data_IF_195709000681
#
_entry.id   IF_195709000681
#
_cell.length_a   1.000
_cell.length_b   1.000
_cell.length_c   1.000
_cell.angle_alpha   90.00
_cell.angle_beta   90.00
_cell.angle_gamma   90.00
#
_symmetry.space_group_name_H-M   'P 1'
#
loop_
_entity.id
_entity.type
_entity.pdbx_description
1 polymer ?
#
# COMPACT_ATOMS: atom_id res chain seq x y z
N UNK A 1 -39.35 -38.02 44.37
CA UNK A 1 -39.02 -36.75 44.51
C UNK A 1 -37.38 -36.90 44.18
N UNK A 2 -37.02 -36.51 43.27
CA UNK A 2 -35.70 -36.21 42.80
C UNK A 2 -35.48 -35.71 41.30
N UNK A 3 -35.15 -34.45 41.34
CA UNK A 3 -35.09 -33.58 40.26
C UNK A 3 -34.05 -33.62 39.32
N UNK A 4 -34.52 -33.79 38.37
CA UNK A 4 -33.88 -33.37 37.22
C UNK A 4 -33.26 -32.21 36.82
N UNK A 5 -31.47 -32.13 37.06
CA UNK A 5 -31.34 -30.07 36.70
C UNK A 5 -30.80 -30.34 35.81
N UNK A 6 -31.66 -29.63 35.14
CA UNK A 6 -31.62 -29.46 33.10
C UNK A 6 -29.61 -28.10 33.43
N UNK A 7 -28.74 -28.86 32.67
CA UNK A 7 -27.53 -28.13 33.01
C UNK A 7 -27.70 -27.31 31.79
N UNK A 8 -28.28 -25.85 31.93
CA UNK A 8 -27.83 -24.71 30.98
C UNK A 8 -26.40 -24.80 30.14
N UNK A 9 -26.10 -25.03 28.75
CA UNK A 9 -25.19 -24.63 28.43
C UNK A 9 -25.29 -23.63 28.32
N UNK A 10 -23.54 -23.30 28.24
CA UNK A 10 -23.76 -21.14 27.82
C UNK A 10 -23.69 -21.22 26.85
N UNK A 11 -24.82 -19.86 26.40
CA UNK A 11 -25.07 -19.08 24.62
C UNK A 11 -23.80 -18.53 24.63
N UNK A 12 -23.24 -18.72 23.31
CA UNK A 12 -21.66 -18.36 23.18
C UNK A 12 -21.99 -16.74 23.16
N UNK A 13 -21.06 -16.06 23.43
CA UNK A 13 -21.79 -14.76 22.86
C UNK A 13 -20.97 -14.26 21.57
N UNK A 14 -22.34 -13.39 21.26
CA UNK A 14 -22.08 -12.66 19.73
C UNK A 14 -20.86 -12.51 19.39
N UNK A 15 -20.03 -12.98 18.91
CA UNK A 15 -18.54 -12.46 18.49
C UNK A 15 -18.90 -11.00 18.03
N UNK A 16 -18.17 -9.48 19.19
CA UNK A 16 -18.42 -8.36 18.41
C UNK A 16 -18.11 -8.21 17.07
N UNK A 17 -18.93 -7.62 16.36
CA UNK A 17 -18.56 -7.24 14.76
C UNK A 17 -17.86 -6.12 15.18
N UNK A 18 -16.48 -5.79 14.92
CA UNK A 18 -15.20 -4.97 15.38
C UNK A 18 -16.12 -3.92 14.26
N UNK A 19 -16.83 -2.94 15.01
CA UNK A 19 -17.40 -1.86 14.04
C UNK A 19 -16.19 -1.01 13.69
N UNK A 20 -15.22 -1.13 12.72
CA UNK A 20 -13.84 -0.01 12.81
C UNK A 20 -14.57 1.45 12.83
N UNK A 21 -14.39 1.94 14.13
CA UNK A 21 -14.77 3.71 14.20
C UNK A 21 -14.15 4.25 13.89
N UNK A 22 -14.42 5.53 12.89
CA UNK A 22 -13.30 6.53 12.42
C UNK A 22 -11.83 7.08 13.29
N UNK A 23 -12.35 6.56 14.72
CA UNK A 23 -11.34 7.06 15.67
C UNK A 23 -10.57 5.97 15.83
N UNK A 24 -10.85 4.73 15.60
CA UNK A 24 -9.98 3.93 16.26
C UNK A 24 -8.91 3.29 15.02
N UNK A 25 -8.88 4.48 13.88
CA UNK A 25 -8.35 4.19 12.76
C UNK A 25 -6.72 4.89 12.59
N UNK A 26 -5.94 4.27 12.62
CA UNK A 26 -4.20 3.83 12.86
C UNK A 26 -3.80 5.09 11.37
N UNK A 27 -3.74 6.69 12.15
CA UNK A 27 -3.05 7.65 11.00
C UNK A 27 -3.61 9.04 11.71
N UNK A 28 -3.97 8.87 12.82
CA UNK A 28 -4.03 10.45 13.53
C UNK A 28 -2.58 10.66 13.82
N UNK A 29 -2.23 12.24 13.81
CA UNK A 29 -0.61 12.09 14.11
C UNK A 29 -0.84 14.00 14.77
N UNK A 30 0.61 14.12 15.48
CA UNK A 30 0.47 15.58 16.12
C UNK A 30 0.57 16.23 14.50
N UNK A 31 0.50 15.98 13.18
CA UNK A 31 0.65 16.43 12.36
C UNK A 31 -0.99 17.01 11.84
N UNK A 32 -1.48 16.43 11.97
CA UNK A 32 -3.23 17.20 11.85
C UNK A 32 -3.89 17.20 13.36
N UNK A 33 -3.39 17.79 14.25
CA UNK A 33 -4.07 18.23 15.43
C UNK A 33 -4.02 16.96 16.38
N UNK A 34 -3.92 16.16 16.09
CA UNK A 34 -4.31 14.92 16.90
C UNK A 34 -6.22 14.59 16.72
N UNK A 35 -6.39 15.19 15.59
CA UNK A 35 -7.64 14.44 14.97
C UNK A 35 -7.52 14.31 13.83
N UNK A 36 -8.60 13.43 13.59
CA UNK A 36 -9.17 12.73 11.98
C UNK A 36 -9.14 14.10 10.82
N UNK A 37 -8.21 14.02 10.10
CA UNK A 37 -8.28 14.82 9.12
C UNK A 37 -9.39 14.64 7.84
N UNK A 38 -10.11 15.32 7.81
CA UNK A 38 -11.39 14.80 7.43
C UNK A 38 -12.26 16.26 6.77
N UNK A 39 -11.48 17.23 6.49
CA UNK A 39 -12.14 18.31 5.87
C UNK A 39 -13.68 18.32 5.25
N UNK A 40 -13.58 17.68 4.09
CA UNK A 40 -14.58 17.29 3.29
C UNK A 40 -16.02 16.34 4.11
N UNK A 41 -15.94 15.58 4.93
CA UNK A 41 -16.60 14.52 5.34
C UNK A 41 -16.91 13.22 5.08
N UNK A 42 -15.67 12.87 4.27
CA UNK A 42 -16.09 11.49 3.24
C UNK A 42 -16.34 11.10 4.43
N UNK A 43 -15.50 10.87 5.71
CA UNK A 43 -15.80 9.71 6.80
C UNK A 43 -17.15 9.82 6.75
N UNK A 44 -18.01 10.90 7.27
CA UNK A 44 -19.23 10.65 7.90
C UNK A 44 -20.08 10.21 6.59
N UNK A 45 -19.90 9.94 5.33
CA UNK A 45 -21.21 9.21 3.98
C UNK A 45 -20.53 7.78 4.25
N UNK A 46 -19.30 7.48 4.74
CA UNK A 46 -19.02 6.08 4.69
C UNK A 46 -19.36 5.16 5.28
N UNK A 47 -20.13 3.97 4.61
CA UNK A 47 -20.44 3.07 5.51
C UNK A 47 -18.80 2.19 6.34
N UNK A 48 -19.37 1.68 7.55
CA UNK A 48 -17.93 0.96 8.14
C UNK A 48 -17.18 0.28 6.90
N UNK A 49 -17.61 -0.11 5.79
CA UNK A 49 -16.74 -1.22 4.79
C UNK A 49 -16.06 -0.40 3.88
N UNK A 50 -17.12 0.67 3.35
CA UNK A 50 -16.62 1.99 3.02
C UNK A 50 -15.07 2.44 3.07
N UNK A 51 -15.39 2.65 4.79
CA UNK A 51 -13.91 2.64 5.26
C UNK A 51 -12.70 1.86 5.28
N UNK A 52 -13.18 1.01 5.71
CA UNK A 52 -12.28 -0.05 5.54
C UNK A 52 -11.44 -0.39 4.24
N UNK A 53 -12.52 0.12 2.87
CA UNK A 53 -11.71 -0.02 1.95
C UNK A 53 -11.01 1.60 1.38
N UNK A 54 -11.47 2.62 1.93
CA UNK A 54 -10.49 3.56 1.93
C UNK A 54 -9.73 3.42 2.60
N UNK A 55 -9.24 2.49 3.52
CA UNK A 55 -7.85 2.68 4.14
C UNK A 55 -7.09 1.54 3.62
N UNK A 56 -7.64 0.22 2.77
CA UNK A 56 -6.83 -0.52 1.64
C UNK A 56 -6.33 0.17 0.94
N UNK A 57 -7.17 1.21 0.55
CA UNK A 57 -6.61 1.91 -0.56
C UNK A 57 -5.55 2.98 -0.14
N UNK A 58 -5.48 3.74 0.82
CA UNK A 58 -4.55 4.34 1.03
C UNK A 58 -3.33 3.95 1.16
N UNK A 59 -3.42 2.77 1.86
CA UNK A 59 -1.92 1.89 1.99
C UNK A 59 -1.53 1.42 0.78
N UNK A 60 -2.37 0.81 -0.46
CA UNK A 60 -1.95 0.65 -1.46
C UNK A 60 -1.03 1.71 -2.03
N UNK A 61 -1.62 2.73 -2.56
CA UNK A 61 -1.27 3.94 -3.11
C UNK A 61 -0.10 4.79 -2.58
N UNK A 62 -0.18 4.17 -0.76
CA UNK A 62 1.08 4.95 -0.41
C UNK A 62 2.64 3.66 -0.75
N UNK A 63 2.19 2.23 -0.99
CA UNK A 63 3.23 1.88 -1.34
C UNK A 63 3.68 1.77 -2.48
N UNK A 64 2.96 1.93 -3.31
CA UNK A 64 3.11 2.16 -5.05
C UNK A 64 4.08 3.68 -5.08
N UNK A 65 3.58 4.39 -4.11
CA UNK A 65 4.14 5.89 -4.39
C UNK A 65 5.91 5.73 -3.89
N UNK A 66 5.76 5.34 -2.58
CA UNK A 66 6.93 4.80 -1.98
C UNK A 66 8.14 4.22 -2.96
N UNK A 67 7.55 3.13 -3.75
CA UNK A 67 8.20 2.54 -4.97
C UNK A 67 8.56 3.48 -5.84
N UNK A 68 7.77 4.05 -6.03
CA UNK A 68 7.49 5.13 -7.46
C UNK A 68 8.81 6.41 -7.10
N UNK A 69 8.32 6.96 -5.85
CA UNK A 69 9.95 7.96 -5.28
C UNK A 69 10.90 7.75 -5.19
N UNK A 70 11.28 5.84 -4.86
CA UNK A 70 12.89 5.92 -4.31
C UNK A 70 13.24 5.08 -5.96
N UNK A 71 12.46 5.09 -7.21
CA UNK A 71 12.64 4.51 -8.44
C UNK A 71 13.04 5.89 -9.10
N UNK A 72 12.62 6.99 -9.27
CA UNK A 72 12.55 8.44 -9.94
C UNK A 72 14.11 8.43 -9.11
N UNK A 73 14.36 8.39 -7.94
CA UNK A 73 15.59 9.05 -7.10
C UNK A 73 16.68 8.67 -7.23
N UNK A 74 16.71 7.21 -7.77
CA UNK A 74 17.67 6.04 -7.85
C UNK A 74 18.10 6.33 -9.43
N UNK A 75 17.24 6.43 -10.45
CA UNK A 75 17.50 6.57 -11.65
C UNK A 75 17.53 8.32 -11.90
N UNK A 76 17.49 9.38 -11.49
CA UNK A 76 18.10 10.29 -11.29
C UNK A 76 18.94 11.01 -10.12
N UNK A 77 19.77 10.24 -9.56
CA UNK A 77 20.41 10.64 -8.82
C UNK A 77 22.04 10.20 -9.88
N UNK A 78 21.75 9.24 -11.02
CA UNK A 78 22.71 9.38 -12.02
C UNK A 78 23.91 7.86 -10.99
N UNK A 79 23.15 7.26 -10.66
CA UNK A 79 23.89 5.65 -10.15
C UNK A 79 23.59 5.12 -10.87
N UNK A 80 24.29 3.67 -10.88
CA UNK A 80 24.63 2.82 -11.63
C UNK A 80 23.26 1.93 -12.26
N UNK A 81 23.21 1.85 -13.30
CA UNK A 81 22.13 1.04 -13.93
C UNK A 81 22.23 -0.41 -14.25
N UNK A 82 21.51 -1.30 -14.26
CA UNK A 82 21.63 -2.93 -14.28
C UNK A 82 22.63 -2.95 -15.37
N UNK A 83 23.81 -3.76 -15.43
CA UNK A 83 24.73 -3.87 -16.83
C UNK A 83 23.60 -5.13 -17.39
N UNK A 84 23.82 -5.09 -18.77
CA UNK A 84 23.64 -6.36 -20.00
C UNK A 84 22.05 -5.25 -20.24
N UNK A 85 21.77 -6.88 -21.03
CA UNK A 85 20.24 -6.83 -21.93
C UNK A 85 19.29 -6.70 -21.20
N UNK A 86 17.73 -5.66 -21.04
CA UNK A 86 16.57 -6.07 -20.56
C UNK A 86 15.74 -6.76 -21.61
N UNK A 87 16.17 -7.32 -22.98
CA UNK A 87 15.77 -7.94 -24.11
C UNK A 87 16.96 -8.43 -25.05
N UNK A 88 17.52 -9.53 -24.68
CA UNK A 88 18.44 -9.75 -25.80
C UNK A 88 17.85 -10.05 -27.74
N UNK A 89 16.39 -10.50 -27.49
CA UNK A 89 16.46 -10.45 -28.83
C UNK A 89 15.81 -8.82 -29.59
N UNK A 90 16.13 -8.43 -28.77
CA UNK A 90 15.50 -6.56 -29.63
C UNK A 90 16.95 -5.92 -29.74
N UNK A 91 17.53 -6.36 -28.57
CA UNK A 91 18.88 -6.09 -28.41
C UNK A 91 19.19 -4.68 -27.81
N UNK A 92 18.49 -4.52 -27.04
CA UNK A 92 17.71 -3.66 -26.01
C UNK A 92 18.55 -3.65 -24.51
N UNK A 93 19.76 -2.54 -24.11
CA UNK A 93 20.31 -2.50 -23.14
C UNK A 93 19.79 -1.82 -21.95
N UNK A 94 19.84 -2.04 -20.53
CA UNK A 94 19.39 -1.24 -19.81
C UNK A 94 19.82 0.29 -19.73
N UNK A 95 21.05 0.59 -20.25
CA UNK A 95 21.66 1.99 -20.32
C UNK A 95 20.90 2.46 -21.49
N UNK A 96 20.56 1.52 -22.65
CA UNK A 96 19.84 2.05 -23.92
C UNK A 96 18.39 2.70 -23.69
N UNK A 97 17.81 2.69 -22.47
CA UNK A 97 16.24 3.12 -22.41
C UNK A 97 16.46 4.24 -21.62
N UNK A 98 17.50 5.28 -21.45
CA UNK A 98 18.17 5.91 -20.94
C UNK A 98 17.25 6.23 -19.64
N UNK A 99 17.62 7.92 -18.63
CA UNK A 99 17.16 8.37 -17.61
C UNK A 99 15.76 8.55 -17.57
N UNK A 100 15.00 9.39 -18.57
CA UNK A 100 13.83 9.50 -18.11
C UNK A 100 12.84 8.53 -18.28
N UNK A 101 12.27 8.67 -17.06
CA UNK A 101 11.34 7.58 -16.75
C UNK A 101 10.40 7.21 -17.82
N UNK A 102 9.67 8.08 -17.91
CA UNK A 102 8.80 8.27 -19.14
C UNK A 102 9.01 7.35 -20.47
N UNK A 103 10.58 8.16 -20.92
CA UNK A 103 10.89 7.57 -22.29
C UNK A 103 11.06 6.24 -21.67
N UNK A 104 12.19 5.99 -21.18
CA UNK A 104 12.65 4.40 -20.47
C UNK A 104 11.04 3.37 -20.63
N UNK A 105 10.03 3.96 -19.78
CA UNK A 105 9.19 3.19 -19.92
C UNK A 105 8.53 2.88 -21.69
N UNK A 106 8.14 3.98 -22.19
CA UNK A 106 7.73 3.94 -23.65
C UNK A 106 9.00 2.47 -24.08
N UNK A 107 10.02 2.81 -24.28
CA UNK A 107 11.42 1.99 -24.88
C UNK A 107 11.41 0.31 -24.29
N UNK A 108 10.72 0.24 -23.68
CA UNK A 108 10.14 -1.14 -22.74
C UNK A 108 9.81 -1.96 -23.86
N UNK A 109 10.04 -3.07 -23.86
CA UNK A 109 9.80 -4.20 -24.64
C UNK A 109 8.25 -4.77 -24.32
N UNK A 110 7.22 -4.72 -25.64
CA UNK A 110 5.98 -5.11 -25.10
C UNK A 110 5.57 -5.98 -23.88
N UNK A 111 6.01 -6.89 -24.22
CA UNK A 111 6.30 -8.83 -23.94
C UNK A 111 6.91 -8.62 -22.14
N UNK A 112 7.81 -7.57 -21.85
CA UNK A 112 8.58 -6.95 -20.46
C UNK A 112 7.13 -6.22 -19.76
N UNK A 113 6.49 -5.12 -20.68
CA UNK A 113 5.22 -4.80 -19.97
C UNK A 113 4.54 -5.51 -19.35
N UNK A 114 4.20 -6.90 -20.31
CA UNK A 114 2.67 -7.68 -19.89
C UNK A 114 3.54 -8.55 -18.81
N UNK A 115 4.69 -8.96 -18.79
CA UNK A 115 5.21 -9.60 -17.37
C UNK A 115 4.79 -8.92 -16.41
N UNK A 116 5.53 -7.40 -16.55
CA UNK A 116 5.22 -6.83 -14.91
C UNK A 116 3.83 -6.59 -14.77
N UNK A 117 2.73 -6.39 -16.14
CA UNK A 117 1.42 -6.01 -15.55
C UNK A 117 0.64 -8.02 -15.21
N UNK A 118 1.37 -8.97 -15.82
CA UNK A 118 0.72 -10.42 -15.52
C UNK A 118 1.27 -10.30 -14.08
N UNK A 119 2.49 -10.35 -13.37
CA UNK A 119 2.70 -10.19 -12.16
C UNK A 119 1.81 -9.61 -10.76
N UNK A 120 1.81 -8.40 -11.41
CA UNK A 120 0.86 -7.60 -10.91
C UNK A 120 -0.35 -7.80 -10.42
N UNK A 121 -1.05 -8.00 -11.52
CA UNK A 121 -2.73 -8.83 -11.92
C UNK A 121 -2.90 -10.00 -10.71
N UNK A 122 -1.95 -10.97 -11.08
CA UNK A 122 -2.03 -11.79 -10.27
C UNK A 122 -1.47 -11.88 -8.45
N UNK A 123 -0.61 -10.74 -8.49
CA UNK A 123 -0.92 -10.56 -6.95
C UNK A 123 -1.52 -9.85 -6.56
N UNK A 124 -2.36 -9.28 -6.91
CA UNK A 124 -3.94 -8.40 -6.31
C UNK A 124 -5.16 -9.44 -6.80
N UNK A 125 -5.10 -9.96 -7.53
CA UNK A 125 -5.79 -11.52 -7.69
C UNK A 125 -5.69 -11.89 -6.33
N UNK A 126 -4.66 -12.81 -5.90
CA UNK A 126 -4.25 -13.38 -4.61
C UNK A 126 -4.39 -12.65 -3.58
N UNK A 127 -4.19 -11.58 -3.82
CA UNK A 127 -4.47 -10.58 -2.45
C UNK A 127 -6.08 -10.45 -1.93
N UNK A 128 -6.80 -10.28 -3.12
CA UNK A 128 -7.85 -10.22 -2.46
C UNK A 128 -8.85 -11.83 -2.52
N UNK A 129 -8.13 -12.67 -3.56
CA UNK A 129 -8.84 -14.45 -3.41
C UNK A 129 -8.56 -14.67 -2.07
N UNK A 130 -7.02 -14.49 -1.34
CA UNK A 130 -6.30 -15.66 -0.64
C UNK A 130 -6.64 -15.17 1.16
N UNK A 131 -6.86 -13.93 0.88
CA UNK A 131 -7.87 -13.49 2.03
C UNK A 131 -8.67 -13.88 3.03
N UNK A 132 -9.23 -14.60 3.65
CA UNK A 132 -10.61 -14.33 4.45
C UNK A 132 -10.70 -14.17 5.63
N UNK A 133 -11.50 -13.52 6.24
CA UNK A 133 -12.10 -12.75 5.92
C UNK A 133 -11.86 -11.28 5.34
N UNK A 134 -12.26 -10.94 4.09
CA UNK A 134 -11.93 -9.69 3.20
C UNK A 134 -11.89 -8.62 3.83
N UNK A 135 -10.66 -7.74 3.77
CA UNK A 135 -10.48 -6.28 4.55
C UNK A 135 -11.82 -5.85 5.20
N UNK A 136 -12.60 -5.37 3.81
CA UNK A 136 -13.99 -4.98 3.94
C UNK A 136 -14.96 -5.52 4.77
N UNK A 137 -14.47 -6.71 5.23
CA UNK A 137 -15.62 -7.53 6.43
C UNK A 137 -14.74 -8.24 7.38
N UNK A 138 -13.76 -7.40 8.09
CA UNK A 138 -12.99 -7.03 9.57
C UNK A 138 -11.83 -7.34 9.13
N UNK A 139 -10.71 -7.99 8.11
CA UNK A 139 -9.79 -8.59 7.71
C UNK A 139 -8.94 -7.19 7.79
N UNK A 140 -7.53 -8.01 8.09
CA UNK A 140 -6.80 -6.84 8.26
C UNK A 140 -5.91 -6.30 6.64
N UNK A 141 -6.27 -5.26 6.72
CA UNK A 141 -6.11 -4.64 4.95
C UNK A 141 -4.11 -4.75 4.71
N UNK A 142 -3.72 -5.21 3.87
CA UNK A 142 -2.26 -5.00 3.43
C UNK A 142 -1.54 -6.25 3.89
N UNK A 143 -2.20 -6.87 4.03
CA UNK A 143 -1.55 -8.52 4.20
C UNK A 143 -2.02 -9.19 2.64
N UNK A 144 -0.32 -9.36 2.22
CA UNK A 144 -0.30 -10.65 0.83
C UNK A 144 -0.19 -11.93 1.61
N UNK A 145 -0.40 -12.91 1.60
CA UNK A 145 0.46 -14.37 1.84
C UNK A 145 1.50 -14.17 1.06
N UNK A 146 2.25 -14.83 1.23
CA UNK A 146 3.90 -15.23 1.01
C UNK A 146 4.17 -14.15 0.34
N UNK A 147 4.29 -12.75 0.36
CA UNK A 147 5.11 -11.42 -0.02
C UNK A 147 5.36 -10.65 1.02
N UNK A 148 4.47 -10.52 2.14
CA UNK A 148 4.41 -9.81 2.69
C UNK A 148 5.75 -9.48 4.14
N UNK A 149 5.81 -10.59 4.33
CA UNK A 149 6.91 -11.19 5.23
C UNK A 149 7.16 -12.68 5.12
N UNK A 150 8.13 -12.93 3.48
CA UNK A 150 8.73 -14.16 3.84
C UNK A 150 9.85 -14.47 4.59
N UNK A 151 10.66 -13.41 5.47
CA UNK A 151 11.30 -13.93 6.15
C UNK A 151 11.20 -14.02 7.48
N UNK A 152 9.83 -13.35 8.08
CA UNK A 152 9.33 -14.00 9.16
C UNK A 152 9.74 -12.82 10.17
N UNK A 153 9.94 -11.55 9.88
CA UNK A 153 10.47 -10.25 10.54
C UNK A 153 9.30 -9.78 11.56
N UNK A 154 7.98 -9.96 11.01
CA UNK A 154 7.25 -9.03 12.07
C UNK A 154 6.83 -10.38 13.05
N UNK A 155 7.24 -11.62 13.04
CA UNK A 155 6.35 -12.77 14.31
C UNK A 155 7.16 -12.67 15.08
N UNK A 156 8.53 -12.01 15.47
CA UNK A 156 9.42 -11.56 16.49
C UNK A 156 8.86 -10.27 17.14
N UNK A 157 8.02 -8.96 16.53
CA UNK A 157 7.68 -7.95 17.55
C UNK A 157 6.86 -7.64 18.01
N UNK A 158 6.99 -6.91 19.13
CA UNK A 158 5.40 -6.54 20.12
C UNK A 158 4.09 -5.98 19.69
N UNK A 159 3.31 -6.14 19.82
CA UNK A 159 2.13 -5.19 19.05
C UNK A 159 1.95 -3.76 19.06
N UNK A 160 2.94 -3.11 20.11
CA UNK A 160 2.90 -1.64 20.17
C UNK A 160 4.23 -1.21 18.85
N UNK A 161 4.63 -1.87 18.96
CA UNK A 161 5.90 -1.75 17.96
C UNK A 161 5.24 -2.24 16.32
N UNK A 162 4.59 -3.04 16.28
CA UNK A 162 4.02 -3.47 14.72
C UNK A 162 2.61 -1.74 14.43
N UNK A 163 2.58 -1.63 15.47
CA UNK A 163 1.27 -0.07 15.23
C UNK A 163 1.90 0.51 14.83
N UNK A 164 3.63 0.93 15.69
CA UNK A 164 4.24 2.05 15.58
C UNK A 164 4.95 2.36 13.77
N UNK A 165 5.01 0.92 13.37
CA UNK A 165 5.86 0.56 12.20
C UNK A 165 4.48 1.01 11.08
N UNK A 166 3.38 0.31 11.43
CA UNK A 166 2.33 0.49 10.54
C UNK A 166 1.85 2.08 10.13
N UNK A 167 1.90 2.88 11.29
CA UNK A 167 1.51 4.38 11.21
C UNK A 167 2.92 5.46 10.62
N UNK A 168 4.33 4.61 10.62
CA UNK A 168 5.44 4.75 10.29
C UNK A 168 5.15 4.26 8.33
N UNK A 169 4.66 4.09 7.83
CA UNK A 169 4.01 3.36 6.88
C UNK A 169 3.45 4.27 5.97
N UNK A 170 1.87 4.48 6.81
CA UNK A 170 1.58 5.18 6.32
C UNK A 170 2.00 6.62 6.14
N UNK A 171 2.71 7.33 6.96
CA UNK A 171 3.08 8.79 7.10
C UNK A 171 3.81 8.81 5.56
N UNK A 172 4.98 7.84 5.33
CA UNK A 172 6.09 7.56 4.68
C UNK A 172 5.37 8.02 3.52
N UNK A 173 4.36 7.23 3.17
CA UNK A 173 3.04 6.53 1.85
C UNK A 173 2.56 7.95 1.91
N UNK A 174 1.81 8.85 2.61
CA UNK A 174 1.44 9.73 2.48
C UNK A 174 2.29 10.92 1.63
N UNK A 175 3.60 11.28 2.36
CA UNK A 175 4.66 12.42 2.18
C UNK A 175 5.33 11.66 0.67
N UNK A 176 4.95 10.46 0.22
CA UNK A 176 5.44 9.54 -1.33
C UNK A 176 4.47 9.85 -1.98
N UNK A 177 3.40 10.36 -1.81
CA UNK A 177 2.22 10.53 -2.60
C UNK A 177 2.24 11.85 -3.33
N UNK A 178 2.32 12.63 -1.96
CA UNK A 178 2.80 14.12 -2.41
C UNK A 178 3.98 14.25 -3.33
N UNK A 179 4.84 13.37 -3.33
CA UNK A 179 6.46 13.52 -3.81
C UNK A 179 5.99 12.90 -5.37
N UNK A 180 5.67 12.06 -5.40
CA UNK A 180 5.31 11.71 -7.15
C UNK A 180 4.71 12.72 -8.08
N UNK A 181 3.27 12.90 -7.10
CA UNK A 181 2.67 14.38 -7.94
C UNK A 181 3.67 15.21 -8.29
N UNK A 182 4.66 15.98 -7.78
CA UNK A 182 5.41 16.85 -7.33
C UNK A 182 6.49 16.70 -8.76
N UNK A 183 6.71 15.32 -8.24
CA UNK A 183 7.69 15.11 -9.23
C UNK A 183 7.22 15.00 -11.01
N UNK A 184 6.15 13.74 -11.24
CA UNK A 184 5.30 14.36 -12.33
C UNK A 184 5.21 15.60 -12.98
N UNK A 185 4.49 16.77 -12.23
CA UNK A 185 4.30 17.88 -12.38
C UNK A 185 5.56 18.43 -12.50
N UNK A 186 6.90 19.11 -11.99
CA UNK A 186 8.01 18.92 -12.90
C UNK A 186 8.53 18.63 -14.01
N UNK A 187 8.11 17.36 -14.44
CA UNK A 187 8.78 16.58 -15.26
C UNK A 187 7.43 17.26 -16.45
N UNK A 188 6.43 17.41 -16.28
CA UNK A 188 5.87 17.76 -18.06
C UNK A 188 5.66 19.53 -17.90
N UNK A 189 5.72 20.39 -16.12
CA UNK A 189 5.54 21.84 -16.36
C UNK A 189 6.98 22.30 -15.90
N UNK A 190 7.43 22.81 -16.53
CA UNK A 190 9.20 23.43 -16.26
C UNK A 190 9.03 24.31 -15.45
N UNK A 191 9.22 24.14 -13.98
CA UNK A 191 9.41 25.62 -12.77
C UNK A 191 7.83 25.37 -11.96
N UNK A 192 7.34 23.84 -12.07
CA UNK A 192 6.18 24.18 -11.35
C UNK A 192 6.45 23.72 -10.12
N UNK A 193 7.42 23.29 -10.13
CA UNK A 193 7.85 23.12 -8.18
C UNK A 193 9.47 23.87 -8.21
N UNK A 194 10.09 24.59 -7.57
CA UNK A 194 10.48 25.91 -7.38
C UNK A 194 11.91 24.84 -6.59
N UNK A 195 11.90 23.54 -6.12
CA UNK A 195 13.02 23.10 -5.33
C UNK A 195 13.86 21.93 -6.32
N UNK A 196 12.65 21.62 -7.39
CA UNK A 196 12.99 20.86 -8.10
C UNK A 196 13.71 21.61 -9.60
N UNK A 197 15.06 21.19 -10.11
CA UNK A 197 15.74 21.55 -11.63
C UNK A 197 15.44 20.71 -12.42
#
# INVERSE_FOLDING_TARGET
>A
MLLCTARSLPVASPRATVRLGVQDMEGTGPETGGQVFDPIGLSKIASSETLAWYRAAELKHGRIAMAAVTGWAWVSSGGPLFPGYISVEQGITFESLGRDGYAAWDATPENGKAQILGIVGLLEILGESAIKPHYMAGGTPGKIPLLWDPLGFTAKLSSEVLAEKRVSELKNGRLAMIGVMSLVSAHFIPNSVPLLP
#
